data_IF_770764539200
#
_entry.id   IF_770764539200
#
_cell.length_a   1.000
_cell.length_b   1.000
_cell.length_c   1.000
_cell.angle_alpha   90.00
_cell.angle_beta   90.00
_cell.angle_gamma   90.00
#
_symmetry.space_group_name_H-M   'P 1'
#
loop_
_entity.id
_entity.type
_entity.pdbx_description
1 polymer ?
#
# COMPACT_ATOMS: atom_id res chain seq x y z
N UNK A 1 -7.93 -22.47 -1.71
CA UNK A 1 -7.05 -22.99 -0.53
C UNK A 1 -7.91 -21.98 0.72
N UNK A 2 -7.47 -22.73 1.85
CA UNK A 2 -8.84 -22.07 2.95
C UNK A 2 -7.77 -20.91 3.19
N UNK A 3 -9.17 -19.75 3.64
CA UNK A 3 -9.29 -18.10 3.66
C UNK A 3 -7.82 -17.98 5.18
N UNK A 4 -8.23 -19.01 6.04
CA UNK A 4 -7.10 -19.12 7.25
C UNK A 4 -5.56 -19.28 6.77
N UNK A 5 -5.72 -19.73 5.66
CA UNK A 5 -3.84 -19.89 5.45
C UNK A 5 -3.88 -18.38 4.59
N UNK A 6 -4.17 -18.23 3.59
CA UNK A 6 -4.10 -16.83 2.94
C UNK A 6 -4.58 -15.81 3.75
N UNK A 7 -4.68 -15.64 4.91
CA UNK A 7 -4.75 -14.32 5.55
C UNK A 7 -3.42 -14.52 6.75
N UNK A 8 -3.20 -15.86 7.24
CA UNK A 8 -1.90 -15.98 7.61
C UNK A 8 -0.27 -15.89 7.28
N UNK A 9 -0.40 -16.63 5.74
CA UNK A 9 0.56 -15.93 4.61
C UNK A 9 0.49 -14.51 4.79
N UNK A 10 -0.85 -13.83 3.88
CA UNK A 10 -0.79 -12.60 3.62
C UNK A 10 0.10 -11.87 5.20
N UNK A 11 -0.14 -11.96 6.24
CA UNK A 11 0.17 -11.50 7.34
C UNK A 11 1.95 -11.86 7.51
N UNK A 12 2.28 -12.69 7.30
CA UNK A 12 3.59 -12.72 7.24
C UNK A 12 4.63 -12.21 5.93
N UNK A 13 3.78 -12.15 4.82
CA UNK A 13 4.28 -11.27 4.01
C UNK A 13 4.33 -9.78 4.36
N UNK A 14 3.64 -9.54 4.96
CA UNK A 14 3.29 -7.93 5.45
C UNK A 14 4.59 -7.44 6.51
N UNK A 15 4.64 -8.52 7.75
CA UNK A 15 5.82 -8.54 8.66
C UNK A 15 7.30 -8.46 8.14
N UNK A 16 7.48 -9.61 6.55
CA UNK A 16 8.60 -9.48 6.23
C UNK A 16 9.07 -8.06 5.36
N UNK A 17 7.96 -7.52 4.39
CA UNK A 17 7.99 -6.16 3.97
C UNK A 17 8.46 -5.14 4.86
N UNK A 18 8.12 -5.14 5.90
CA UNK A 18 8.23 -4.06 7.21
C UNK A 18 9.91 -4.37 7.69
N UNK A 19 10.42 -5.46 6.97
CA UNK A 19 12.15 -5.57 7.23
C UNK A 19 12.85 -5.28 6.29
N UNK A 20 12.63 -5.14 4.96
CA UNK A 20 13.07 -5.52 3.71
C UNK A 20 13.82 -4.04 3.57
N UNK A 21 14.85 -3.88 2.76
CA UNK A 21 15.89 -2.85 2.69
C UNK A 21 15.93 -2.80 0.97
N UNK A 22 15.48 -3.66 0.31
CA UNK A 22 15.17 -3.24 -0.94
C UNK A 22 13.93 -2.89 -1.73
N UNK A 23 13.75 -1.73 -2.14
CA UNK A 23 12.53 -1.18 -2.44
C UNK A 23 11.64 -2.21 -3.19
N UNK A 24 11.84 -3.15 -4.05
CA UNK A 24 11.09 -3.87 -5.30
C UNK A 24 10.58 -5.06 -4.70
N UNK A 25 11.91 -5.64 -3.66
CA UNK A 25 11.71 -6.74 -2.54
C UNK A 25 10.34 -6.20 -1.87
N UNK A 26 10.35 -5.38 -0.74
CA UNK A 26 9.48 -5.05 -0.10
C UNK A 26 8.14 -5.02 -0.80
N UNK A 27 7.87 -4.06 -1.93
CA UNK A 27 6.78 -3.97 -2.55
C UNK A 27 6.46 -5.40 -3.11
N UNK A 28 7.16 -6.54 -3.99
CA UNK A 28 6.44 -7.56 -4.68
C UNK A 28 5.67 -8.62 -3.21
N UNK A 29 6.23 -8.38 -2.07
CA UNK A 29 5.95 -9.06 -0.37
C UNK A 29 4.48 -8.51 -0.60
N UNK A 30 4.34 -7.26 -0.29
CA UNK A 30 3.30 -5.88 -0.37
C UNK A 30 2.15 -6.86 -1.06
N UNK A 31 2.51 -6.79 -2.70
CA UNK A 31 1.42 -6.82 -3.18
C UNK A 31 1.14 -8.39 -3.39
N UNK A 32 1.92 -9.06 -3.11
CA UNK A 32 1.41 -10.74 -3.00
C UNK A 32 0.73 -10.79 -1.38
N UNK A 33 1.04 -10.39 -0.27
CA UNK A 33 0.06 -10.36 0.62
C UNK A 33 -0.98 -9.89 0.39
N UNK A 34 -1.68 -8.62 -0.66
CA UNK A 34 -2.57 -7.90 -1.13
C UNK A 34 -3.50 -8.61 -1.65
N UNK A 35 -2.95 -9.35 -2.63
CA UNK A 35 -3.34 -10.42 -3.53
C UNK A 35 -4.35 -11.53 -2.57
N UNK A 36 -3.40 -12.12 -1.85
CA UNK A 36 -3.82 -12.98 -0.85
C UNK A 36 -4.94 -12.97 -0.20
N UNK A 37 -5.01 -11.47 0.66
CA UNK A 37 -6.31 -11.03 1.51
C UNK A 37 -7.53 -10.80 0.43
N UNK A 38 -7.18 -10.44 -0.70
CA UNK A 38 -8.38 -9.66 -1.90
C UNK A 38 -9.05 -11.32 -2.70
N UNK A 39 -8.00 -12.43 -2.61
CA UNK A 39 -8.59 -13.20 -3.55
C UNK A 39 -9.54 -14.26 -2.02
N UNK A 40 -9.04 -14.57 -1.45
CA UNK A 40 -9.13 -15.04 -0.23
C UNK A 40 -10.66 -16.17 -0.38
N UNK A 41 -10.59 -17.71 -0.30
CA UNK A 41 -12.09 -18.19 -0.91
C UNK A 41 -12.95 -18.14 0.51
N UNK A 42 -13.98 -17.71 0.19
CA UNK A 42 -15.00 -17.93 0.88
C UNK A 42 -14.75 -17.53 2.52
N UNK A 43 -14.78 -16.52 2.79
CA UNK A 43 -14.04 -15.66 4.12
C UNK A 43 -15.48 -15.88 5.55
N UNK A 44 -15.27 -16.64 5.70
CA UNK A 44 -16.41 -16.61 7.56
C UNK A 44 -16.32 -14.44 7.42
N UNK A 45 -17.37 -14.17 8.07
CA UNK A 45 -17.69 -13.07 8.71
C UNK A 45 -16.69 -12.85 9.51
N UNK A 46 -15.67 -13.10 10.45
CA UNK A 46 -14.62 -13.10 11.32
C UNK A 46 -13.36 -12.61 10.54
N UNK A 47 -13.74 -13.24 9.03
CA UNK A 47 -12.49 -13.60 8.38
C UNK A 47 -12.17 -12.40 7.36
N UNK A 48 -13.51 -11.81 7.33
CA UNK A 48 -13.44 -10.94 6.32
C UNK A 48 -13.29 -9.46 7.32
N UNK A 49 -13.68 -9.28 8.60
CA UNK A 49 -13.16 -8.63 9.34
C UNK A 49 -11.61 -8.21 9.60
N UNK A 50 -11.19 -9.68 9.80
CA UNK A 50 -9.92 -9.58 10.48
C UNK A 50 -9.25 -8.97 8.58
N UNK A 51 -9.68 -9.58 7.91
CA UNK A 51 -9.08 -9.08 6.55
C UNK A 51 -8.87 -7.77 6.26
N UNK A 52 -10.17 -6.78 6.24
CA UNK A 52 -10.18 -5.72 6.64
C UNK A 52 -9.20 -5.05 7.94
N UNK A 53 -9.48 -5.19 8.80
CA UNK A 53 -8.73 -4.68 9.59
C UNK A 53 -6.74 -4.79 9.58
N UNK A 54 -6.56 -5.94 8.70
CA UNK A 54 -5.16 -5.77 8.22
C UNK A 54 -4.66 -5.15 7.34
N UNK A 55 -5.57 -5.38 6.13
CA UNK A 55 -5.12 -3.60 5.25
C UNK A 55 -5.57 -2.30 5.71
N UNK A 56 -6.37 -2.08 6.81
CA UNK A 56 -6.73 -1.15 7.70
C UNK A 56 -4.95 -0.41 7.83
N UNK A 57 -4.82 -1.47 9.15
CA UNK A 57 -3.67 -0.96 9.56
C UNK A 57 -2.44 -1.12 8.77
N UNK A 58 -1.98 -2.20 7.89
CA UNK A 58 -1.07 -1.93 7.12
C UNK A 58 -0.84 -0.28 6.64
N UNK A 59 -2.31 -0.04 5.50
CA UNK A 59 -2.09 1.16 4.75
C UNK A 59 -2.14 1.60 6.00
N UNK A 60 -2.14 2.39 7.38
CA UNK A 60 -1.94 3.35 8.33
C UNK A 60 -0.55 3.58 8.62
N UNK A 61 0.03 2.40 8.82
CA UNK A 61 1.35 2.44 8.86
C UNK A 61 2.29 2.50 7.82
N UNK A 62 1.93 2.43 6.53
CA UNK A 62 2.36 2.79 5.15
C UNK A 62 2.25 4.22 4.77
N UNK A 63 1.09 4.86 4.73
CA UNK A 63 0.98 6.49 4.81
C UNK A 63 2.15 7.11 6.01
N UNK A 64 2.29 6.42 7.19
CA UNK A 64 3.25 7.24 8.23
C UNK A 64 4.59 7.08 7.86
N UNK A 65 4.67 6.30 6.67
CA UNK A 65 6.36 6.24 6.36
C UNK A 65 6.58 6.54 5.21
N UNK A 66 5.73 6.60 4.51
CA UNK A 66 5.96 6.96 3.22
C UNK A 66 6.33 8.22 2.68
N UNK A 67 5.81 9.30 3.65
CA UNK A 67 6.09 10.99 3.30
C UNK A 67 7.66 10.74 4.21
N UNK A 68 8.50 9.76 4.22
CA UNK A 68 10.01 9.87 4.63
C UNK A 68 10.38 9.88 3.12
N UNK A 69 10.35 8.86 2.25
CA UNK A 69 11.05 8.88 0.83
C UNK A 69 11.21 9.73 0.32
N UNK A 70 11.73 11.08 0.64
CA UNK A 70 11.73 12.57 -0.07
C UNK A 70 12.84 12.71 -1.14
N UNK A 71 13.45 11.43 -1.62
CA UNK A 71 14.66 11.51 -2.53
C UNK A 71 14.43 9.91 -3.13
N UNK A 72 13.27 9.49 -3.67
CA UNK A 72 13.84 8.11 -3.99
C UNK A 72 13.48 8.31 -5.28
N UNK A 73 14.23 7.40 -6.02
CA UNK A 73 14.09 7.20 -7.98
C UNK A 73 12.45 7.08 -8.26
N UNK A 74 12.53 7.44 -9.56
CA UNK A 74 11.18 7.41 -10.25
C UNK A 74 10.80 6.12 -9.96
N UNK A 75 11.34 5.49 -10.26
CA UNK A 75 11.45 3.96 -10.01
C UNK A 75 10.75 2.97 -8.80
N UNK A 76 11.37 3.63 -7.88
CA UNK A 76 11.20 3.08 -6.58
C UNK A 76 9.99 3.95 -5.99
N UNK A 77 9.77 5.30 -6.73
CA UNK A 77 8.39 5.47 -6.09
C UNK A 77 7.19 5.11 -6.70
N UNK A 78 7.36 4.93 -8.40
CA UNK A 78 5.84 4.26 -9.10
C UNK A 78 5.57 2.93 -8.11
N UNK A 79 6.59 2.00 -7.54
CA UNK A 79 6.87 0.86 -6.81
C UNK A 79 5.51 1.08 -5.47
N UNK A 80 5.56 2.04 -4.99
CA UNK A 80 4.86 2.43 -3.75
C UNK A 80 3.79 2.91 -4.24
N UNK A 81 3.33 3.79 -5.33
CA UNK A 81 2.72 4.22 -5.89
C UNK A 81 1.08 2.78 -6.56
N UNK A 82 2.07 2.04 -6.61
CA UNK A 82 0.91 1.16 -6.97
C UNK A 82 0.43 0.00 -5.48
N UNK A 83 1.54 0.50 -4.59
CA UNK A 83 0.76 -0.29 -3.47
C UNK A 83 -0.11 1.14 -2.86
N UNK A 84 -0.37 2.19 -3.12
CA UNK A 84 -1.11 3.17 -2.76
C UNK A 84 -2.56 2.84 -3.68
N UNK A 85 -2.38 2.77 -4.75
CA UNK A 85 -3.75 2.38 -5.63
C UNK A 85 -4.46 1.29 -4.82
N UNK A 86 -3.42 -0.49 -4.99
CA UNK A 86 -3.80 -1.35 -4.10
C UNK A 86 -4.65 -0.72 -2.97
N UNK A 87 -4.30 0.14 -2.22
CA UNK A 87 -4.71 0.05 -0.68
C UNK A 87 -5.72 1.32 -1.11
N UNK A 88 -5.93 2.14 -1.54
CA UNK A 88 -7.31 3.00 -1.94
C UNK A 88 -8.33 3.65 -1.05
N UNK A 89 -9.15 2.66 -0.94
CA UNK A 89 -10.22 2.34 -0.23
C UNK A 89 -9.76 2.99 1.39
N UNK A 90 -9.37 1.97 2.10
CA UNK A 90 -8.36 2.07 3.50
C UNK A 90 -7.98 3.72 3.79
N UNK A 91 -6.69 3.87 2.39
CA UNK A 91 -5.95 5.45 2.05
C UNK A 91 -6.86 6.28 2.07
N UNK A 92 -8.37 6.74 1.35
CA UNK A 92 -9.49 6.91 1.94
C UNK A 92 -9.91 7.25 3.10
N UNK A 93 -9.92 6.61 3.56
CA UNK A 93 -10.57 6.24 4.85
C UNK A 93 -9.88 6.81 6.01
N UNK A 94 -8.44 6.40 6.09
CA UNK A 94 -7.84 7.26 6.72
C UNK A 94 -7.07 9.13 6.44
N UNK A 95 -7.25 9.13 5.14
CA UNK A 95 -7.14 10.45 5.15
C UNK A 95 -8.15 11.66 5.51
N UNK A 96 -9.27 10.99 5.48
CA UNK A 96 -10.80 11.57 6.39
C UNK A 96 -10.16 11.68 7.27
N UNK A 97 -9.95 11.05 8.05
CA UNK A 97 -9.96 11.21 9.12
C UNK A 97 -8.80 11.16 10.17
N UNK A 98 -7.86 11.30 9.15
CA UNK A 98 -6.15 11.90 10.06
C UNK A 98 -5.66 12.79 9.10
N UNK A 99 -5.35 14.21 8.77
CA UNK A 99 -4.67 15.03 8.54
C UNK A 99 -3.64 14.84 8.28
N UNK A 100 -2.97 14.38 9.44
CA UNK A 100 -1.27 14.08 9.25
C UNK A 100 -1.11 13.35 7.86
N UNK A 101 -1.79 12.06 8.25
CA UNK A 101 -1.98 11.25 6.92
C UNK A 101 -2.15 11.49 5.52
N UNK A 102 -3.23 12.15 5.74
CA UNK A 102 -3.63 13.02 4.39
C UNK A 102 -2.31 13.87 4.01
N UNK A 103 -1.57 14.60 4.50
CA UNK A 103 -0.35 15.26 4.23
C UNK A 103 0.70 14.57 3.55
N UNK A 104 0.85 12.95 4.32
CA UNK A 104 1.84 12.19 4.28
C UNK A 104 1.63 11.65 2.66
N UNK A 105 0.25 11.23 2.22
CA UNK A 105 -0.50 10.55 0.97
C UNK A 105 0.21 12.00 -0.17
N UNK A 106 -0.25 12.67 0.44
CA UNK A 106 -0.57 14.48 -0.45
C UNK A 106 1.27 14.34 -0.74
N UNK A 107 2.79 14.26 0.06
CA UNK A 107 3.55 14.34 -0.10
C UNK A 107 4.23 13.89 -0.79
N UNK A 108 3.73 12.19 -0.84
CA UNK A 108 4.41 11.72 -1.68
C UNK A 108 4.00 11.30 -3.06
N UNK A 109 2.94 11.86 -3.45
CA UNK A 109 2.33 12.18 -4.69
C UNK A 109 3.04 12.95 -5.53
N UNK A 110 3.16 14.10 -4.69
CA UNK A 110 3.60 15.46 -5.21
C UNK A 110 4.86 15.04 -5.32
N UNK A 111 5.80 14.52 -5.23
CA UNK A 111 7.24 14.21 -5.66
C UNK A 111 7.47 14.05 -7.09
N UNK A 112 6.48 12.74 -7.77
CA UNK A 112 6.82 13.54 -8.98
C UNK A 112 5.76 13.34 -9.28
N UNK A 113 4.65 13.36 -9.19
CA UNK A 113 3.00 13.30 -10.21
C UNK A 113 3.18 14.75 -10.88
N UNK A 114 3.80 16.39 -10.27
CA UNK A 114 3.71 16.94 -11.49
C UNK A 114 4.40 16.76 -12.93
N UNK A 115 6.07 16.50 -12.44
CA UNK A 115 6.45 15.92 -13.56
C UNK A 115 5.99 15.47 -14.41
N UNK A 116 5.05 13.69 -13.99
CA UNK A 116 4.85 13.00 -14.85
C UNK A 116 3.25 13.41 -15.22
N UNK A 117 2.75 13.96 -14.85
CA UNK A 117 1.59 14.91 -15.31
C UNK A 117 1.57 16.02 -16.63
N UNK A 118 3.00 16.49 -16.30
CA UNK A 118 3.81 17.18 -17.40
C UNK A 118 4.44 16.82 -18.77
N UNK A 119 4.96 14.99 -18.74
CA UNK A 119 5.23 14.62 -19.54
C UNK A 119 3.80 14.01 -20.06
N UNK A 120 3.17 13.73 -19.58
CA UNK A 120 2.25 12.83 -20.34
C UNK A 120 1.20 13.91 -21.41
N UNK A 121 1.30 15.51 -20.81
CA UNK A 121 0.51 16.50 -21.02
C UNK A 121 1.25 16.67 -22.87
N UNK A 122 2.67 16.53 -22.73
CA UNK A 122 3.80 17.10 -23.66
C UNK A 122 3.53 15.28 -25.06
N UNK A 123 2.70 14.55 -24.46
CA UNK A 123 2.47 13.66 -25.17
C UNK A 123 1.41 13.61 -26.19
N UNK A 124 0.68 14.27 -25.49
CA UNK A 124 -0.78 14.79 -26.19
C UNK A 124 -1.03 15.64 -27.32
#
# INVERSE_FOLDING_TARGET
MTADRDIIEARGLLERAEQESDPEQECERIEEALILLETADDPTPQQAELIANLRMAYARRFLGRISRLKKSTFEVWSYYLTILENLAPEIETLANEDAELAENRRAFVDMWGPEVKAALERSK
#
